data_IF_574979620305
#
_entry.id   IF_574979620305
#
_cell.length_a   1.000
_cell.length_b   1.000
_cell.length_c   1.000
_cell.angle_alpha   90.00
_cell.angle_beta   90.00
_cell.angle_gamma   90.00
#
_symmetry.space_group_name_H-M   'P 1'
#
loop_
_entity.id
_entity.type
_entity.pdbx_description
1 polymer ?
#
# COMPACT_ATOMS: atom_id res chain seq x y z
N UNK A 1 -13.62 20.00 14.19
CA UNK A 1 -13.59 18.87 13.15
C UNK A 1 -13.72 17.25 13.23
N UNK A 2 -14.43 16.98 13.42
CA UNK A 2 -14.36 14.98 13.62
C UNK A 2 -14.60 14.55 12.27
N UNK A 3 -13.25 14.22 11.83
CA UNK A 3 -13.03 13.59 10.43
C UNK A 3 -12.13 12.46 10.24
N UNK A 4 -12.32 11.13 10.12
CA UNK A 4 -11.04 10.07 9.94
C UNK A 4 -10.60 9.32 11.11
N UNK A 5 -11.73 8.93 11.71
CA UNK A 5 -11.62 7.51 12.51
C UNK A 5 -11.70 6.59 11.55
N UNK A 6 -13.03 6.55 10.40
CA UNK A 6 -13.81 5.44 9.96
C UNK A 6 -12.70 4.90 8.82
N UNK A 7 -11.88 5.35 8.29
CA UNK A 7 -11.36 5.15 7.12
C UNK A 7 -9.75 4.79 7.01
N UNK A 8 -9.39 4.20 7.67
CA UNK A 8 -7.95 3.42 8.05
C UNK A 8 -8.56 2.03 8.34
N UNK A 9 -7.72 1.27 7.33
CA UNK A 9 -7.56 0.18 7.23
C UNK A 9 -7.10 -1.16 8.47
N UNK A 10 -7.93 -1.79 9.05
CA UNK A 10 -8.10 -2.54 9.75
C UNK A 10 -6.78 -3.56 9.88
N UNK A 11 -6.57 -3.78 11.35
CA UNK A 11 -5.16 -4.71 11.65
C UNK A 11 -5.49 -6.01 10.95
N UNK A 12 -6.58 -6.46 10.88
CA UNK A 12 -7.38 -7.94 10.45
C UNK A 12 -7.40 -7.69 9.31
N UNK A 13 -7.96 -6.69 8.34
CA UNK A 13 -7.97 -6.43 6.90
C UNK A 13 -6.14 -6.34 6.70
N UNK A 14 -5.57 -5.87 7.08
CA UNK A 14 -3.95 -5.67 6.58
C UNK A 14 -3.55 -6.83 6.01
N UNK A 15 -3.57 -7.76 7.23
CA UNK A 15 -3.44 -9.64 7.30
C UNK A 15 -4.00 -10.02 6.74
N UNK A 16 -4.91 -9.94 5.84
CA UNK A 16 -5.48 -10.59 4.59
C UNK A 16 -4.92 -10.49 3.45
N UNK A 17 -4.77 -8.79 3.19
CA UNK A 17 -4.36 -7.96 2.06
C UNK A 17 -2.85 -8.65 2.18
N UNK A 18 -1.87 -8.50 3.12
CA UNK A 18 -0.37 -8.95 3.20
C UNK A 18 -0.91 -10.45 2.84
N UNK A 19 -1.20 -11.21 3.37
CA UNK A 19 -1.87 -12.79 2.68
C UNK A 19 -1.99 -13.01 1.47
N UNK A 20 -2.52 -12.19 0.67
CA UNK A 20 -2.84 -12.65 -0.75
C UNK A 20 -1.76 -11.65 -1.41
N UNK A 21 -1.04 -10.90 -0.80
CA UNK A 21 0.63 -10.68 -1.85
C UNK A 21 1.59 -11.45 -2.26
N UNK A 22 2.12 -11.38 -3.20
CA UNK A 22 3.54 -12.18 -3.50
C UNK A 22 4.25 -11.83 -2.66
N UNK A 23 4.97 -12.98 -2.36
CA UNK A 23 6.07 -12.51 -1.20
C UNK A 23 6.86 -12.16 -1.18
N UNK A 24 7.22 -11.11 -2.40
CA UNK A 24 8.56 -9.74 -2.38
C UNK A 24 7.64 -9.26 -2.23
N UNK A 25 6.63 -8.70 -2.44
CA UNK A 25 5.91 -7.50 -2.04
C UNK A 25 5.30 -7.17 -0.50
N UNK A 26 5.23 -8.97 -0.22
CA UNK A 26 4.93 -8.59 1.21
C UNK A 26 6.26 -8.48 2.14
N UNK A 27 7.33 -9.12 1.44
CA UNK A 27 8.38 -8.39 2.63
C UNK A 27 8.71 -6.80 2.64
N UNK A 28 8.99 -6.43 1.02
CA UNK A 28 9.14 -5.06 1.07
C UNK A 28 8.19 -4.23 1.91
N UNK A 29 6.91 -4.24 2.28
CA UNK A 29 5.90 -3.70 2.60
C UNK A 29 6.32 -3.76 4.43
N UNK A 30 6.63 -4.91 5.08
CA UNK A 30 7.03 -5.08 6.18
C UNK A 30 8.42 -4.46 6.46
N UNK A 31 9.13 -4.70 5.97
CA UNK A 31 10.26 -3.88 5.87
C UNK A 31 10.39 -2.78 6.11
N UNK A 32 9.80 -1.91 5.13
CA UNK A 32 8.91 -0.31 5.10
C UNK A 32 8.42 0.01 6.38
N UNK A 33 7.76 -0.69 6.78
CA UNK A 33 7.04 -0.46 7.68
C UNK A 33 7.40 -0.40 8.69
N UNK A 34 8.89 -1.21 9.26
CA UNK A 34 10.04 -1.41 10.24
C UNK A 34 10.59 -0.22 10.24
N UNK A 35 11.51 0.25 9.08
CA UNK A 35 12.33 1.45 9.05
C UNK A 35 11.67 2.91 9.48
N UNK A 36 10.33 2.89 9.35
CA UNK A 36 9.80 3.99 9.04
C UNK A 36 9.15 3.81 10.93
N UNK A 37 9.48 2.91 11.29
CA UNK A 37 8.73 2.09 12.84
C UNK A 37 7.14 2.76 12.81
N UNK A 38 6.26 2.43 11.96
CA UNK A 38 4.98 2.47 11.50
C UNK A 38 4.04 1.11 11.27
N UNK A 39 2.85 1.25 11.86
CA UNK A 39 2.34 -0.14 12.11
C UNK A 39 1.81 -0.32 10.18
N UNK A 40 1.71 -1.90 10.42
CA UNK A 40 1.84 -2.25 8.53
C UNK A 40 0.43 -1.57 8.06
N UNK A 41 -0.32 -1.39 8.46
CA UNK A 41 -1.63 -1.22 7.91
C UNK A 41 -1.53 -0.07 7.37
N UNK A 42 -1.03 1.00 8.08
CA UNK A 42 -0.80 2.19 7.80
C UNK A 42 0.34 2.46 6.29
N UNK A 43 1.26 1.79 6.59
CA UNK A 43 1.94 1.16 4.80
C UNK A 43 1.32 1.19 3.79
N UNK A 44 0.64 0.06 3.86
CA UNK A 44 -0.64 -0.50 2.77
C UNK A 44 -1.04 0.52 2.61
N UNK A 45 -1.43 1.49 3.82
CA UNK A 45 -2.94 2.61 3.23
C UNK A 45 -1.81 3.68 2.37
N UNK A 46 -0.83 4.02 2.80
CA UNK A 46 0.28 5.29 2.07
C UNK A 46 0.32 4.45 0.97
N UNK A 47 0.60 3.08 0.68
CA UNK A 47 1.15 2.80 -0.99
C UNK A 47 0.10 2.61 -1.80
N UNK A 48 -1.13 2.21 -1.29
CA UNK A 48 -2.51 2.78 -2.28
C UNK A 48 -2.59 3.82 -2.45
N UNK A 49 -2.72 4.59 -1.64
CA UNK A 49 -2.94 6.19 -1.38
C UNK A 49 -2.25 6.82 -2.11
N UNK A 50 -0.61 6.29 -2.25
CA UNK A 50 0.64 7.26 -3.03
C UNK A 50 0.46 6.60 -4.62
N UNK A 51 -0.45 5.26 -4.63
CA UNK A 51 -0.29 4.68 -5.73
C UNK A 51 -1.61 5.55 -6.60
N UNK A 52 -2.48 5.92 -5.71
CA UNK A 52 -3.92 6.53 -6.58
C UNK A 52 -3.70 7.65 -6.65
N UNK A 53 -2.86 8.49 -6.19
CA UNK A 53 -2.33 9.87 -6.51
C UNK A 53 -1.74 10.73 -7.52
N UNK A 54 -2.76 10.97 -8.45
CA UNK A 54 -2.26 10.99 -9.82
C UNK A 54 -1.40 12.11 -9.59
N UNK A 55 -1.26 12.86 -8.67
CA UNK A 55 0.13 13.81 -9.01
C UNK A 55 1.76 12.64 -8.89
N UNK A 56 1.37 11.70 -7.95
CA UNK A 56 2.23 11.06 -7.62
C UNK A 56 3.05 10.38 -8.83
N UNK A 57 4.33 10.59 -9.31
CA UNK A 57 5.44 9.71 -10.73
C UNK A 57 5.16 8.22 -9.96
N UNK A 58 4.11 7.96 -11.22
CA UNK A 58 3.49 6.60 -11.34
C UNK A 58 4.49 6.00 -12.60
N UNK A 59 4.31 4.87 -13.11
CA UNK A 59 4.84 3.92 -14.29
C UNK A 59 3.48 4.37 -15.01
N UNK A 60 2.68 5.73 -15.29
CA UNK A 60 2.21 5.67 -16.70
C UNK A 60 2.78 5.70 -17.76
N UNK A 61 3.95 5.56 -17.94
CA UNK A 61 4.30 5.78 -19.50
C UNK A 61 4.64 4.30 -19.65
N UNK A 62 5.03 3.43 -18.81
CA UNK A 62 5.38 1.78 -19.03
C UNK A 62 4.70 0.84 -19.56
N UNK A 63 3.33 1.16 -19.72
CA UNK A 63 2.54 0.47 -20.56
C UNK A 63 2.89 -1.33 -19.98
N UNK A 64 3.24 -1.35 -19.03
CA UNK A 64 2.94 -3.16 -19.06
C UNK A 64 1.51 -3.64 -19.83
N UNK A 65 2.18 -4.72 -20.70
CA UNK A 65 1.02 -5.45 -21.16
C UNK A 65 0.30 -4.90 -22.71
N UNK A 66 0.64 -4.00 -23.08
CA UNK A 66 0.12 -3.40 -24.24
C UNK A 66 1.11 -4.22 -25.60
N UNK A 67 0.90 -5.76 -25.18
CA UNK A 67 1.35 -6.63 -26.27
C UNK A 67 1.17 -7.89 -26.38
N UNK A 68 0.02 -7.94 -25.85
CA UNK A 68 -0.58 -9.77 -25.95
C UNK A 68 -1.46 -9.31 -27.01
#
# INVERSE_FOLDING_TARGET
>A
MQAKLQEQLSPADAEVILGRLPERIKVALIARAAEIEYPIAAVIEMAIASFLDTEALGFVDCKPGRGQ
#
